data_IF_544537038721
#
_entry.id   IF_544537038721
#
_cell.length_a   1.000
_cell.length_b   1.000
_cell.length_c   1.000
_cell.angle_alpha   90.00
_cell.angle_beta   90.00
_cell.angle_gamma   90.00
#
_symmetry.space_group_name_H-M   'P 1'
#
loop_
_entity.id
_entity.type
_entity.pdbx_description
1 polymer ?
#
# COMPACT_ATOMS: atom_id res chain seq x y z
N UNK A 1 9.86 -14.24 21.71
CA UNK A 1 10.69 -13.77 19.98
C UNK A 1 9.64 -14.74 19.47
N UNK A 2 9.01 -15.93 19.65
CA UNK A 2 8.17 -16.17 18.63
C UNK A 2 6.55 -15.85 18.69
N UNK A 3 6.42 -15.73 19.64
CA UNK A 3 4.74 -14.73 19.80
C UNK A 3 4.55 -13.27 18.67
N UNK A 4 5.74 -12.20 19.08
CA UNK A 4 6.04 -11.32 18.23
C UNK A 4 6.02 -11.41 16.87
N UNK A 5 6.66 -12.38 16.58
CA UNK A 5 6.84 -12.99 15.01
C UNK A 5 5.18 -13.50 14.66
N UNK A 6 4.40 -14.01 15.31
CA UNK A 6 3.44 -14.66 14.74
C UNK A 6 2.18 -13.29 15.01
N UNK A 7 2.34 -12.46 15.89
CA UNK A 7 1.41 -11.23 15.39
C UNK A 7 1.79 -10.42 14.45
N UNK A 8 3.20 -9.51 13.97
CA UNK A 8 3.45 -9.59 13.24
C UNK A 8 3.47 -10.00 11.61
N UNK A 9 3.63 -11.08 11.70
CA UNK A 9 2.67 -11.83 10.43
C UNK A 9 1.56 -12.16 10.41
N UNK A 10 0.84 -12.07 11.96
CA UNK A 10 -0.52 -11.89 11.23
C UNK A 10 -1.22 -10.32 10.83
N UNK A 11 -0.74 -9.77 11.46
CA UNK A 11 -1.03 -8.41 10.96
C UNK A 11 -1.04 -8.37 9.35
N UNK A 12 0.39 -8.37 9.24
CA UNK A 12 1.11 -8.61 7.34
C UNK A 12 -0.40 -9.37 6.49
N UNK A 13 -0.86 -10.26 7.26
CA UNK A 13 -1.57 -11.06 6.33
C UNK A 13 -2.87 -10.56 6.47
N UNK A 14 -3.33 -10.00 8.30
CA UNK A 14 -4.62 -9.24 7.64
C UNK A 14 -4.96 -8.25 7.10
N UNK A 15 -3.68 -7.12 6.72
CA UNK A 15 -3.58 -6.24 5.79
C UNK A 15 -3.67 -6.44 4.78
N UNK A 16 -2.81 -7.60 4.14
CA UNK A 16 -2.99 -7.68 2.96
C UNK A 16 -4.04 -8.27 2.69
N UNK A 17 -4.82 -9.23 3.09
CA UNK A 17 -6.16 -9.76 2.87
C UNK A 17 -7.24 -8.87 2.81
N UNK A 18 -7.43 -7.89 4.05
CA UNK A 18 -7.67 -6.31 3.94
C UNK A 18 -8.34 -5.64 2.81
N UNK A 19 -6.27 -5.44 2.29
CA UNK A 19 -6.47 -4.48 0.36
C UNK A 19 -6.55 -5.64 -0.82
N UNK A 20 -6.48 -6.89 -0.76
CA UNK A 20 -6.76 -8.09 -1.60
C UNK A 20 -8.41 -7.75 -1.85
N UNK A 21 -9.08 -8.22 -0.47
CA UNK A 21 -10.74 -7.98 -0.38
C UNK A 21 -11.15 -6.68 -1.23
N UNK A 22 -10.67 -5.51 -0.92
CA UNK A 22 -10.94 -4.18 -1.59
C UNK A 22 -10.59 -4.56 -2.95
N UNK A 23 -9.48 -4.80 -2.96
CA UNK A 23 -9.08 -5.02 -4.92
C UNK A 23 -9.92 -6.21 -5.64
N UNK A 24 -10.78 -7.48 -4.76
CA UNK A 24 -11.27 -7.95 -5.24
C UNK A 24 -12.79 -7.74 -5.40
N UNK A 25 -13.52 -6.87 -4.61
CA UNK A 25 -14.74 -6.43 -4.51
C UNK A 25 -14.55 -5.13 -5.88
N UNK A 26 -14.13 -4.79 -5.42
CA UNK A 26 -13.87 -3.82 -7.41
C UNK A 26 -13.50 -4.18 -8.22
N UNK A 27 -12.61 -5.38 -8.34
CA UNK A 27 -12.91 -5.88 -9.97
C UNK A 27 -13.69 -6.82 -10.01
N UNK A 28 -14.64 -7.12 -9.30
CA UNK A 28 -15.99 -8.19 -9.24
C UNK A 28 -17.30 -6.93 -9.77
N UNK A 29 -16.83 -5.39 -9.73
CA UNK A 29 -18.05 -5.04 -10.15
C UNK A 29 -17.77 -3.85 -11.18
N UNK A 30 -17.32 -3.83 -12.35
CA UNK A 30 -17.28 -3.58 -13.40
C UNK A 30 -18.46 -2.74 -14.33
N UNK A 31 -19.93 -2.60 -13.35
CA UNK A 31 -20.71 -2.22 -13.54
C UNK A 31 -21.38 -0.68 -13.87
N UNK A 32 -20.58 -0.27 -12.89
CA UNK A 32 -20.60 0.92 -12.44
C UNK A 32 -19.07 2.24 -12.59
N UNK A 33 -19.01 2.91 -13.85
CA UNK A 33 -17.94 3.61 -13.49
C UNK A 33 -18.25 5.30 -13.30
N UNK A 34 -18.57 5.04 -11.83
CA UNK A 34 -18.67 6.49 -10.78
C UNK A 34 -17.07 6.70 -10.36
N UNK A 35 -17.23 7.75 -10.06
CA UNK A 35 -15.67 8.84 -9.84
C UNK A 35 -15.21 8.03 -8.06
N UNK A 36 -16.15 7.14 -7.47
CA UNK A 36 -15.77 6.42 -6.08
C UNK A 36 -15.15 5.34 -6.59
N UNK A 37 -15.81 4.26 -7.59
CA UNK A 37 -14.76 2.89 -7.98
C UNK A 37 -13.65 3.57 -7.94
N UNK A 38 -13.22 4.41 -8.94
CA UNK A 38 -11.87 4.97 -9.46
C UNK A 38 -11.05 5.23 -8.54
N UNK A 39 -11.67 5.97 -7.50
CA UNK A 39 -10.84 6.23 -6.22
C UNK A 39 -10.32 5.15 -5.29
N UNK A 40 -11.62 4.26 -5.08
CA UNK A 40 -11.04 2.95 -4.16
C UNK A 40 -9.89 2.25 -5.06
N UNK A 41 -9.95 1.82 -6.60
CA UNK A 41 -8.92 1.20 -6.85
C UNK A 41 -7.57 1.89 -6.68
N UNK A 42 -7.60 3.11 -6.90
CA UNK A 42 -6.39 3.75 -6.77
C UNK A 42 -5.62 4.05 -5.24
N UNK A 43 -6.79 3.96 -4.34
CA UNK A 43 -6.44 3.51 -2.85
C UNK A 43 -5.77 1.91 -2.66
N UNK A 44 -6.26 1.36 -3.49
CA UNK A 44 -5.84 -0.39 -2.96
C UNK A 44 -4.81 -0.62 -4.06
N UNK A 45 -4.89 -0.10 -4.65
CA UNK A 45 -3.06 -0.41 -5.40
C UNK A 45 -2.22 0.56 -4.50
N UNK A 46 -2.38 1.80 -4.02
CA UNK A 46 -1.59 2.49 -3.24
C UNK A 46 -1.24 1.54 -1.91
N UNK A 47 -2.41 0.97 -1.15
CA UNK A 47 -1.77 -0.07 -0.07
C UNK A 47 -1.26 -1.11 -0.38
N UNK A 48 -1.08 -1.92 -1.60
CA UNK A 48 -0.54 -3.03 -1.87
C UNK A 48 0.74 -3.08 -1.90
N UNK A 49 1.43 -1.30 -2.62
CA UNK A 49 2.91 -1.43 -2.71
C UNK A 49 3.73 -0.60 -1.62
N UNK A 50 2.65 0.02 -0.48
CA UNK A 50 2.87 0.31 0.77
C UNK A 50 3.47 -1.06 1.75
N UNK A 51 2.36 -2.15 1.51
CA UNK A 51 2.36 -3.32 2.08
C UNK A 51 3.51 -4.11 1.55
N UNK A 52 3.46 -4.45 0.03
CA UNK A 52 5.16 -5.01 -0.24
C UNK A 52 6.18 -4.21 0.07
N UNK A 53 6.28 -2.99 0.08
CA UNK A 53 7.61 -2.18 -0.38
C UNK A 53 8.03 -1.27 1.00
N UNK A 54 7.03 -0.93 2.05
CA UNK A 54 7.30 -0.44 3.35
C UNK A 54 7.06 -1.57 4.19
N UNK A 55 6.20 -2.37 4.33
CA UNK A 55 6.36 -3.00 5.78
C UNK A 55 7.39 -3.79 5.85
N UNK A 56 8.08 -4.96 4.66
CA UNK A 56 9.31 -6.10 4.92
C UNK A 56 10.35 -5.46 5.78
N UNK A 57 10.83 -3.64 5.15
CA UNK A 57 12.22 -2.89 5.33
C UNK A 57 11.46 -2.39 7.20
N UNK A 58 10.93 -2.48 7.24
CA UNK A 58 10.07 -1.53 8.32
C UNK A 58 10.51 -3.18 9.44
N UNK A 59 9.72 -3.64 9.63
CA UNK A 59 9.93 -5.18 10.35
C UNK A 59 11.24 -5.89 10.42
N UNK A 60 12.23 -5.58 9.31
CA UNK A 60 13.49 -6.25 9.33
C UNK A 60 14.17 -5.17 10.16
N UNK A 61 13.77 -3.67 10.17
CA UNK A 61 14.62 -2.55 10.57
C UNK A 61 13.80 -2.99 12.58
N UNK A 62 12.47 -3.45 12.88
CA UNK A 62 12.69 -3.48 14.11
C UNK A 62 12.91 -4.89 15.17
N UNK A 63 13.36 -5.51 13.93
CA UNK A 63 13.55 -7.15 14.76
C UNK A 63 15.31 -7.00 14.62
N UNK A 64 16.00 -6.31 13.33
CA UNK A 64 17.44 -6.75 13.37
C UNK A 64 17.98 -5.40 14.11
N UNK A 65 17.47 -4.03 14.59
CA UNK A 65 17.83 -3.22 14.81
C UNK A 65 19.08 -2.08 13.81
N UNK A 66 19.15 -3.34 12.92
CA UNK A 66 20.64 -2.97 11.57
C UNK A 66 19.51 -3.06 10.63
N UNK A 67 20.57 -1.66 9.51
CA UNK A 67 20.14 -1.75 8.08
C UNK A 67 20.54 -2.66 7.31
N UNK A 68 19.57 -4.07 6.97
CA UNK A 68 20.24 -4.84 6.04
C UNK A 68 20.28 -4.98 4.48
N UNK A 69 18.93 -4.13 4.28
CA UNK A 69 18.92 -3.96 3.03
C UNK A 69 19.49 -3.12 2.09
N UNK A 70 20.47 -2.46 2.63
CA UNK A 70 21.56 -1.31 2.10
C UNK A 70 20.40 0.16 2.14
N UNK A 71 21.49 0.97 1.41
CA UNK A 71 20.51 2.45 1.36
C UNK A 71 20.35 2.29 0.08
N UNK A 72 19.87 1.59 -1.02
CA UNK A 72 19.53 1.18 -1.83
C UNK A 72 17.93 1.24 -2.02
N UNK A 73 17.40 0.14 -1.54
CA UNK A 73 16.13 -0.20 -0.92
C UNK A 73 15.26 1.09 -0.09
N UNK A 74 15.75 2.06 0.48
CA UNK A 74 15.53 2.83 1.17
C UNK A 74 15.23 4.33 0.37
N UNK A 75 15.76 4.07 -0.36
CA UNK A 75 15.80 5.45 -1.77
C UNK A 75 14.87 5.01 -2.50
N UNK A 76 14.71 4.02 -2.84
CA UNK A 76 13.07 3.17 -4.21
C UNK A 76 12.42 3.19 -3.23
N UNK A 77 11.83 2.85 -1.51
CA UNK A 77 10.74 2.94 -1.51
C UNK A 77 10.16 4.29 -0.94
N UNK A 78 11.39 5.07 -0.67
CA UNK A 78 10.73 6.59 -0.52
C UNK A 78 10.36 7.42 -1.72
N UNK A 79 11.51 6.96 -2.80
CA UNK A 79 10.51 7.34 -4.51
C UNK A 79 9.85 7.06 -4.49
N UNK A 80 9.21 5.28 -4.61
CA UNK A 80 7.91 4.81 -4.71
C UNK A 80 6.57 5.67 -3.95
N UNK A 81 7.06 6.18 -2.69
CA UNK A 81 5.97 6.40 -1.67
C UNK A 81 5.54 8.10 -2.16
N UNK A 82 6.76 8.81 -2.45
CA UNK A 82 6.50 9.93 -3.20
C UNK A 82 5.62 9.82 -4.09
N UNK A 83 5.98 9.00 -5.58
CA UNK A 83 5.36 8.82 -6.72
C UNK A 83 4.23 8.77 -6.31
N UNK A 84 3.42 7.86 -5.95
CA UNK A 84 2.43 7.45 -5.64
C UNK A 84 1.28 8.74 -4.87
N UNK A 85 1.96 9.21 -3.41
CA UNK A 85 1.16 10.50 -3.50
C UNK A 85 0.89 11.60 -4.18
N UNK A 86 2.08 11.92 -4.95
CA UNK A 86 1.75 12.72 -5.55
C UNK A 86 1.23 12.12 -7.51
N UNK A 87 0.57 11.28 -7.70
CA UNK A 87 -0.22 10.59 -8.52
C UNK A 87 -1.75 10.53 -7.98
N UNK A 88 -1.93 10.25 -6.67
CA UNK A 88 -2.96 10.07 -6.12
C UNK A 88 -3.69 11.44 -6.03
N UNK A 89 -3.01 12.66 -5.19
CA UNK A 89 -3.36 13.99 -5.42
C UNK A 89 -3.84 14.95 -6.61
N UNK A 90 -3.11 14.41 -7.84
CA UNK A 90 -3.27 14.86 -8.80
C UNK A 90 -4.57 14.64 -9.33
N UNK A 91 -4.96 13.43 -8.81
CA UNK A 91 -5.90 12.39 -9.48
C UNK A 91 -7.21 12.79 -8.60
N UNK A 92 -6.97 13.18 -7.61
CA UNK A 92 -7.82 14.02 -6.42
C UNK A 92 -8.79 15.47 -7.19
N UNK A 93 -7.41 16.05 -7.60
CA UNK A 93 -7.54 17.39 -8.27
C UNK A 93 -8.01 17.19 -9.53
N UNK A 94 -8.03 16.47 -10.65
CA UNK A 94 -8.67 16.14 -11.73
C UNK A 94 -10.00 15.62 -11.27
N UNK A 95 -10.07 15.16 -10.48
CA UNK A 95 -11.64 14.22 -10.33
C UNK A 95 -12.39 16.04 -9.30
N UNK A 96 -11.76 16.73 -8.66
CA UNK A 96 -12.65 17.80 -7.98
C UNK A 96 -12.78 18.58 -9.39
N UNK A 97 -11.84 19.13 -10.32
CA UNK A 97 -12.41 19.76 -11.18
C UNK A 97 -13.61 19.42 -12.30
N UNK A 98 -13.59 18.47 -12.55
CA UNK A 98 -14.73 16.95 -13.03
C UNK A 98 -16.05 17.30 -12.33
N UNK A 99 -16.12 17.84 -11.19
CA UNK A 99 -17.16 18.03 -10.38
C UNK A 99 -18.19 19.18 -10.30
#
# INVERSE_FOLDING_TARGET
MDLLKLFFEAGLCFGNVGNALVCIAVYTNHTMRTVTNIFIVNLAVADFFVILFCLPPTVVWDVTETWFMGKAMCKVVIYFQVFYTQLDYYFICCVADNL
#
